data_IF_837739186050
#
_entry.id   IF_837739186050
#
_cell.length_a   1.000
_cell.length_b   1.000
_cell.length_c   1.000
_cell.angle_alpha   90.00
_cell.angle_beta   90.00
_cell.angle_gamma   90.00
#
_symmetry.space_group_name_H-M   'P 1'
#
loop_
_entity.id
_entity.type
_entity.pdbx_description
1 polymer ?
#
# COMPACT_ATOMS: atom_id res chain seq x y z
N UNK A 1 11.32 8.35 13.45
CA UNK A 1 10.17 8.86 12.36
C UNK A 1 9.59 10.39 12.75
N UNK A 2 9.81 11.17 11.34
CA UNK A 2 9.21 12.66 11.24
C UNK A 2 8.31 12.84 11.43
N UNK A 3 7.49 13.99 12.23
CA UNK A 3 5.92 14.17 11.83
C UNK A 3 5.10 14.02 10.75
N UNK A 4 5.70 14.81 9.39
CA UNK A 4 5.04 14.81 8.58
C UNK A 4 4.63 13.20 7.75
N UNK A 5 5.78 12.09 7.89
CA UNK A 5 5.50 10.89 7.62
C UNK A 5 4.45 10.19 8.82
N UNK A 6 4.91 10.63 9.74
CA UNK A 6 3.75 10.01 10.98
C UNK A 6 2.60 9.97 10.53
N UNK A 7 1.71 11.11 9.85
CA UNK A 7 0.63 11.78 9.56
C UNK A 7 0.06 11.04 8.08
N UNK A 8 1.13 11.01 7.70
CA UNK A 8 1.09 10.40 6.15
C UNK A 8 1.16 9.12 6.04
N UNK A 9 1.20 7.96 7.39
CA UNK A 9 1.46 6.90 7.61
C UNK A 9 -0.30 6.62 8.29
N UNK A 10 -0.54 7.70 8.87
CA UNK A 10 -2.18 7.57 9.13
C UNK A 10 -2.96 7.59 8.40
N UNK A 11 -3.21 8.49 7.47
CA UNK A 11 -4.08 8.96 6.48
C UNK A 11 -4.10 8.06 5.77
N UNK A 12 -2.63 7.16 5.35
CA UNK A 12 -2.88 6.27 4.00
C UNK A 12 -3.44 4.66 4.90
N UNK A 13 -3.36 4.44 6.50
CA UNK A 13 -3.83 3.47 7.32
C UNK A 13 -5.26 3.54 6.75
N UNK A 14 -5.50 4.77 7.08
CA UNK A 14 -7.17 5.04 7.17
C UNK A 14 -7.55 4.72 5.70
N UNK A 15 -6.70 5.34 4.49
CA UNK A 15 -7.90 5.58 3.05
C UNK A 15 -7.77 3.71 3.14
N UNK A 16 -6.90 2.71 3.49
CA UNK A 16 -6.90 1.41 2.62
C UNK A 16 -7.99 1.42 3.67
N UNK A 17 -7.92 0.97 4.92
CA UNK A 17 -8.88 0.87 5.83
C UNK A 17 -10.10 1.08 5.28
N UNK A 18 -10.65 2.03 4.82
CA UNK A 18 -11.71 2.46 4.38
C UNK A 18 -12.53 1.75 2.76
N UNK A 19 -11.26 1.64 2.20
CA UNK A 19 -11.34 0.93 0.56
C UNK A 19 -11.57 -0.29 0.90
N UNK A 20 -10.96 -1.31 2.00
CA UNK A 20 -11.30 -2.66 2.29
C UNK A 20 -12.66 -2.69 2.47
N UNK A 21 -13.43 -1.67 3.23
CA UNK A 21 -14.59 -1.85 3.89
C UNK A 21 -15.87 -1.91 2.57
N UNK A 22 -15.17 -0.91 1.70
CA UNK A 22 -15.89 -0.52 0.36
C UNK A 22 -16.06 -1.70 -0.60
N UNK A 23 -15.23 -2.76 -0.15
CA UNK A 23 -14.90 -4.13 -1.05
C UNK A 23 -15.98 -5.29 -0.82
N UNK A 24 -16.82 -4.80 0.67
CA UNK A 24 -17.66 -5.53 1.22
C UNK A 24 -18.99 -5.83 -0.33
N UNK A 25 -18.68 -4.95 -1.42
CA UNK A 25 -19.73 -4.86 -2.27
C UNK A 25 -19.21 -5.66 -3.12
N UNK A 26 -18.18 -6.27 -3.02
CA UNK A 26 -17.47 -6.69 -4.87
C UNK A 26 -17.93 -7.99 -4.53
N UNK A 27 -18.15 -8.61 -5.87
CA UNK A 27 -18.35 -10.48 -6.39
C UNK A 27 -17.16 -10.99 -5.59
N UNK A 28 -15.99 -10.56 -5.65
CA UNK A 28 -14.63 -11.18 -4.32
C UNK A 28 -14.19 -10.54 -3.31
N UNK A 29 -14.81 -10.13 -2.54
CA UNK A 29 -14.63 -9.48 -1.10
C UNK A 29 -13.61 -9.88 0.04
N UNK A 30 -13.19 -10.68 -0.24
CA UNK A 30 -12.40 -11.36 0.25
C UNK A 30 -10.50 -11.36 0.04
N UNK A 31 -10.54 -11.31 -1.20
CA UNK A 31 -9.18 -10.98 -1.84
C UNK A 31 -8.72 -9.43 -1.86
N UNK A 32 -9.68 -8.98 -1.87
CA UNK A 32 -9.68 -7.42 -2.69
C UNK A 32 -9.09 -6.80 -0.90
N UNK A 33 -10.41 -7.12 -0.38
CA UNK A 33 -10.03 -6.78 1.27
C UNK A 33 -9.19 -7.03 2.07
N UNK A 34 -8.34 -8.86 1.63
CA UNK A 34 -6.99 -8.77 1.91
C UNK A 34 -5.78 -7.94 1.21
N UNK A 35 -6.04 -7.39 0.20
CA UNK A 35 -5.27 -6.52 -0.86
C UNK A 35 -5.03 -5.13 0.13
N UNK A 36 -6.05 -4.52 0.32
CA UNK A 36 -6.15 -3.27 0.79
C UNK A 36 -5.63 -3.33 2.46
N UNK A 37 -6.06 -4.60 3.31
CA UNK A 37 -6.07 -4.51 4.75
C UNK A 37 -4.15 -4.53 4.80
N UNK A 38 -3.09 -4.95 3.89
CA UNK A 38 -1.91 -5.38 4.36
C UNK A 38 -1.24 -4.02 4.05
N UNK A 39 -1.43 -3.21 3.40
CA UNK A 39 -0.98 -1.68 3.40
C UNK A 39 -1.31 -0.53 4.42
N UNK A 40 -2.24 -1.12 5.05
CA UNK A 40 -3.16 -0.40 5.66
C UNK A 40 -2.74 -1.06 7.56
N UNK A 41 -2.57 -2.19 7.47
CA UNK A 41 -1.98 -2.43 8.80
C UNK A 41 -0.10 -2.27 8.57
N UNK A 42 0.03 -2.41 7.67
CA UNK A 42 1.82 -2.08 7.79
C UNK A 42 1.70 -0.65 7.88
N UNK A 43 1.32 0.31 7.33
CA UNK A 43 1.09 1.81 7.82
C UNK A 43 0.68 2.19 8.76
N UNK A 44 0.20 1.52 9.61
CA UNK A 44 -0.30 1.54 11.29
C UNK A 44 0.86 1.20 12.16
N UNK A 45 1.31 -0.09 11.55
CA UNK A 45 2.20 -0.37 12.29
C UNK A 45 3.54 0.47 12.69
N UNK A 46 3.60 0.95 11.40
CA UNK A 46 4.62 1.84 11.18
C UNK A 46 4.08 3.47 12.05
N UNK A 47 3.20 4.04 12.02
CA UNK A 47 2.87 5.28 12.57
C UNK A 47 2.81 5.11 14.38
N UNK A 48 2.77 4.12 14.54
CA UNK A 48 2.22 3.68 15.89
C UNK A 48 3.80 3.10 16.42
N UNK A 49 4.81 2.93 15.76
CA UNK A 49 6.25 2.47 15.80
C UNK A 49 6.56 0.90 16.82
N UNK A 50 5.30 0.19 15.65
CA UNK A 50 5.15 -1.04 16.88
C UNK A 50 6.53 -2.23 16.08
N UNK A 51 7.02 -1.14 14.48
CA UNK A 51 8.45 -2.45 13.97
C UNK A 51 9.79 -1.69 13.80
N UNK A 52 9.82 -1.11 14.99
CA UNK A 52 11.35 -0.23 15.18
C UNK A 52 12.64 -1.41 15.37
N UNK A 53 12.22 -2.68 15.83
CA UNK A 53 13.41 -3.29 15.83
C UNK A 53 14.57 -3.38 14.25
N UNK A 54 15.82 -3.72 14.24
CA UNK A 54 16.80 -3.20 13.59
C UNK A 54 16.16 -4.92 12.15
N UNK A 55 15.69 -5.52 12.97
CA UNK A 55 15.07 -7.16 12.25
C UNK A 55 13.91 -6.66 11.27
N UNK A 56 13.13 -5.53 11.62
CA UNK A 56 11.57 -5.30 11.61
C UNK A 56 12.45 -3.89 10.49
N UNK A 57 12.73 -3.16 10.52
CA UNK A 57 13.71 -2.39 9.66
C UNK A 57 13.86 -2.68 8.09
N UNK A 58 14.92 -4.41 8.14
CA UNK A 58 15.37 -4.57 7.46
C UNK A 58 14.00 -5.67 6.33
N UNK A 59 13.31 -6.55 7.04
CA UNK A 59 12.30 -7.19 6.80
C UNK A 59 10.90 -6.33 5.82
N UNK A 60 10.64 -4.78 6.24
CA UNK A 60 9.90 -3.43 5.85
C UNK A 60 11.01 -2.94 4.72
N UNK A 61 11.96 -2.85 4.73
CA UNK A 61 13.25 -2.47 3.25
C UNK A 61 13.03 -3.49 2.15
N UNK A 62 12.15 -4.81 2.40
CA UNK A 62 11.52 -5.75 1.64
C UNK A 62 10.32 -5.75 1.29
N UNK A 63 9.71 -6.13 2.08
CA UNK A 63 8.70 -6.07 1.77
C UNK A 63 7.60 -4.58 1.03
N UNK A 64 7.95 -3.36 1.15
CA UNK A 64 7.40 -2.51 1.03
C UNK A 64 7.94 -2.35 -0.81
N UNK A 65 9.14 -2.73 -1.15
CA UNK A 65 9.18 -2.44 -2.50
C UNK A 65 8.53 -4.00 -3.39
N UNK A 66 8.46 -5.46 -2.82
CA UNK A 66 7.83 -6.32 -2.92
C UNK A 66 6.09 -6.13 -3.27
N UNK A 67 5.46 -5.25 -2.50
CA UNK A 67 4.37 -4.99 -3.09
C UNK A 67 4.48 -3.99 -3.47
N UNK A 68 5.44 -3.16 -3.72
CA UNK A 68 5.03 -1.91 -5.02
C UNK A 68 5.25 -3.11 -6.01
N UNK A 69 5.62 -3.69 -6.44
CA UNK A 69 6.02 -4.20 -7.39
C UNK A 69 4.76 -5.40 -8.17
N UNK A 70 4.44 -6.09 -7.34
CA UNK A 70 3.15 -6.93 -7.47
C UNK A 70 2.14 -5.99 -7.36
N UNK A 71 2.05 -5.33 -6.73
CA UNK A 71 0.69 -4.20 -6.95
C UNK A 71 0.77 -3.47 -8.37
N UNK A 72 1.78 -3.08 -8.62
CA UNK A 72 2.17 -2.34 -9.90
C UNK A 72 1.90 -3.58 -11.24
N UNK A 73 2.43 -4.62 -11.16
CA UNK A 73 2.16 -5.50 -12.05
C UNK A 73 1.02 -6.09 -12.46
N UNK A 74 0.18 -6.48 -11.18
CA UNK A 74 -1.22 -6.86 -11.21
C UNK A 74 -2.15 -5.71 -11.54
N UNK A 75 -1.92 -4.14 -11.55
CA UNK A 75 -2.66 -3.00 -11.96
C UNK A 75 -2.51 -2.96 -13.29
N UNK A 76 -1.14 -3.03 -13.94
CA UNK A 76 -1.09 -2.82 -15.13
C UNK A 76 -1.76 -3.72 -15.60
N UNK A 77 -2.07 -5.40 -15.22
CA UNK A 77 -2.46 -6.61 -16.14
C UNK A 77 -4.18 -6.17 -16.04
N UNK A 78 -5.08 -5.60 -15.06
CA UNK A 78 -6.41 -5.28 -15.17
C UNK A 78 -6.42 -4.34 -15.94
N UNK A 79 -5.45 -3.07 -16.23
CA UNK A 79 -6.05 -1.98 -16.64
C UNK A 79 -5.47 -2.01 -17.94
N UNK A 80 -4.96 -3.00 -18.65
CA UNK A 80 -4.99 -3.93 -19.87
C UNK A 80 -6.51 -4.13 -20.27
N UNK A 81 -7.30 -4.59 -19.14
CA UNK A 81 -8.54 -5.12 -20.05
C UNK A 81 -9.66 -3.95 -19.66
N UNK A 82 -9.12 -2.82 -20.05
CA UNK A 82 -10.28 -1.60 -19.53
C UNK A 82 -11.24 -1.54 -20.79
N UNK A 83 -12.42 -1.57 -20.33
CA UNK A 83 -13.67 -1.62 -21.88
C UNK A 83 -13.82 0.68 -21.36
N UNK A 84 -14.26 1.00 -22.54
CA UNK A 84 -14.36 2.46 -22.68
C UNK A 84 -15.03 2.81 -21.89
N UNK A 85 -16.10 2.57 -21.05
CA UNK A 85 -16.96 3.01 -19.63
C UNK A 85 -16.75 2.94 -18.58
N UNK A 86 -15.35 3.73 -18.47
CA UNK A 86 -14.20 3.28 -16.98
C UNK A 86 -15.01 3.96 -15.89
N UNK A 87 -15.74 4.60 -16.22
CA UNK A 87 -16.99 5.51 -14.87
C UNK A 87 -17.14 4.47 -13.76
N UNK A 88 -17.42 3.43 -13.70
CA UNK A 88 -18.58 2.65 -13.14
C UNK A 88 -17.88 1.02 -13.39
N UNK A 89 -16.64 0.72 -14.13
CA UNK A 89 -16.05 -0.49 -14.13
C UNK A 89 -15.59 -0.53 -13.36
N UNK A 90 -15.86 -2.23 -12.25
CA UNK A 90 -15.29 -2.39 -10.98
C UNK A 90 -13.77 -2.75 -11.31
N UNK A 91 -13.33 -3.11 -12.45
CA UNK A 91 -11.84 -3.44 -12.98
C UNK A 91 -10.87 -2.01 -12.91
N UNK A 92 -11.89 -0.77 -13.23
CA UNK A 92 -10.60 0.21 -13.46
C UNK A 92 -10.79 0.89 -11.62
N UNK A 93 -11.39 0.73 -10.65
CA UNK A 93 -11.32 0.81 -9.59
C UNK A 93 -10.19 -0.07 -8.69
N UNK A 94 -10.19 -1.34 -9.01
CA UNK A 94 -9.01 -2.05 -9.00
C UNK A 94 -7.97 -1.81 -8.79
N UNK A 95 -7.82 -1.70 -10.49
CA UNK A 95 -6.38 -1.42 -10.47
C UNK A 95 -6.11 -0.03 -9.98
N UNK A 96 -7.07 1.23 -9.89
CA UNK A 96 -6.68 2.27 -9.88
C UNK A 96 -5.96 2.14 -7.91
N UNK A 97 -6.63 1.09 -6.88
CA UNK A 97 -6.75 0.81 -6.24
C UNK A 97 -4.98 0.18 -5.98
N UNK A 98 -4.89 -0.37 -6.87
CA UNK A 98 -3.22 -1.15 -7.06
C UNK A 98 -2.20 -0.34 -7.25
N UNK A 99 -2.57 0.86 -8.11
CA UNK A 99 -1.27 1.89 -8.18
C UNK A 99 -1.69 2.58 -7.28
N UNK A 100 -2.62 3.01 -6.38
CA UNK A 100 -2.14 3.75 -4.76
C UNK A 100 -1.85 2.68 -4.33
N UNK A 101 -1.36 1.45 -3.72
CA UNK A 101 -0.60 0.55 -3.02
C UNK A 101 0.67 0.79 -3.59
N UNK A 102 0.82 0.75 -4.59
CA UNK A 102 2.37 0.66 -5.59
C UNK A 102 3.24 1.81 -5.01
N UNK A 103 2.24 3.14 -5.24
CA UNK A 103 2.94 4.79 -4.91
C UNK A 103 2.96 4.85 -3.44
N UNK A 104 2.06 4.28 -2.84
CA UNK A 104 2.83 4.50 -1.56
C UNK A 104 3.40 3.46 -0.59
N UNK A 105 3.47 2.06 -1.46
CA UNK A 105 4.64 1.19 -1.10
C UNK A 105 5.97 1.80 -1.57
N UNK A 106 5.95 2.48 -2.68
CA UNK A 106 7.51 3.65 -2.70
C UNK A 106 7.71 4.55 -2.16
N UNK A 107 6.68 5.23 -1.69
CA UNK A 107 7.11 6.46 -0.38
C UNK A 107 7.52 5.90 0.85
N UNK A 108 6.84 4.84 1.27
CA UNK A 108 6.77 3.95 2.53
C UNK A 108 8.69 3.25 2.37
N UNK A 109 8.61 2.73 1.25
CA UNK A 109 10.58 2.07 1.63
C UNK A 109 11.42 3.07 1.70
N UNK A 110 11.30 4.60 0.64
CA UNK A 110 12.20 5.78 1.02
C UNK A 110 11.84 6.50 2.03
N UNK A 111 10.66 6.43 3.72
CA UNK A 111 10.54 6.46 4.59
C UNK A 111 11.51 5.65 5.49
N UNK A 112 11.14 4.13 5.32
CA UNK A 112 12.46 3.29 5.74
C UNK A 112 13.78 3.88 5.37
N UNK A 113 14.43 3.60 4.24
CA UNK A 113 15.93 4.36 4.14
C UNK A 113 16.14 5.01 4.88
N UNK A 114 15.37 6.00 5.06
CA UNK A 114 15.46 7.24 5.72
C UNK A 114 15.90 7.06 7.08
N UNK A 115 14.87 6.37 7.77
CA UNK A 115 15.10 5.78 9.24
C UNK A 115 16.18 4.80 9.73
N UNK A 116 16.56 3.78 8.61
CA UNK A 116 17.33 2.87 9.23
C UNK A 116 19.14 3.37 8.75
N UNK A 117 19.22 4.61 8.16
CA UNK A 117 20.55 5.67 8.38
C UNK A 117 21.09 4.37 6.76
N UNK A 118 20.29 4.21 6.25
CA UNK A 118 21.13 3.22 4.63
C UNK A 118 21.27 4.25 3.75
N UNK A 119 21.00 5.63 4.18
CA UNK A 119 22.38 6.74 3.03
C UNK A 119 23.67 7.23 4.49
N UNK A 120 24.27 6.40 4.40
CA UNK A 120 25.53 6.50 4.71
C UNK A 120 26.53 5.81 3.56
N UNK A 121 27.15 6.16 3.20
CA UNK A 121 28.01 6.79 1.84
C UNK A 121 27.86 6.78 0.56
#
# INVERSE_FOLDING_TARGET
MNQPVRIYQIIMAILFLVAAVLQGNDPDPGFWISIYLIPAILSAAEAWRWLKNRSMLILRSIIWPLLSIVCLLYGFSLFQGLEAEWYNDEVTRESGGLFLIAIHSVISYWSVRNQAGITGN
#
